data_IF_719892455733
#
_entry.id   IF_719892455733
#
_cell.length_a   1.000
_cell.length_b   1.000
_cell.length_c   1.000
_cell.angle_alpha   90.00
_cell.angle_beta   90.00
_cell.angle_gamma   90.00
#
_symmetry.space_group_name_H-M   'P 1'
#
loop_
_entity.id
_entity.type
_entity.pdbx_description
1 polymer ?
#
# COMPACT_ATOMS: atom_id res chain seq x y z
N UNK A 1 6.73 -4.88 15.84
CA UNK A 1 8.25 -3.95 15.53
C UNK A 1 8.80 -4.42 16.63
N UNK A 2 9.54 -5.37 16.13
CA UNK A 2 10.84 -6.02 17.29
C UNK A 2 12.16 -5.98 16.58
N UNK A 3 13.75 -4.85 16.99
CA UNK A 3 14.79 -5.01 16.21
C UNK A 3 15.95 -5.30 16.75
N UNK A 4 17.21 -5.74 16.60
CA UNK A 4 18.23 -5.69 17.52
C UNK A 4 19.00 -4.76 17.00
N UNK A 5 19.52 -3.83 17.70
CA UNK A 5 20.64 -3.01 17.32
C UNK A 5 22.06 -3.46 17.16
N UNK A 6 22.86 -3.35 16.39
CA UNK A 6 24.46 -4.05 16.03
C UNK A 6 25.01 -4.36 17.86
N UNK A 7 25.05 -3.62 18.89
CA UNK A 7 25.41 -3.45 20.28
C UNK A 7 24.60 -4.67 20.67
N UNK A 8 23.38 -4.85 20.28
CA UNK A 8 22.99 -6.37 21.04
C UNK A 8 21.56 -6.03 21.24
N UNK A 9 21.14 -4.52 21.76
CA UNK A 9 19.91 -3.79 22.49
C UNK A 9 18.63 -4.21 21.91
N UNK A 10 17.79 -5.08 22.43
CA UNK A 10 16.32 -5.28 21.84
C UNK A 10 15.48 -4.11 21.86
N UNK A 11 14.94 -3.25 20.79
CA UNK A 11 14.28 -2.16 20.69
C UNK A 11 12.54 -3.22 20.21
N UNK A 12 11.65 -2.58 20.70
CA UNK A 12 10.14 -2.69 20.37
C UNK A 12 9.48 -1.32 19.71
N UNK A 13 8.97 -1.50 19.08
CA UNK A 13 7.86 -0.37 18.40
C UNK A 13 6.73 -0.06 19.49
N UNK A 14 6.57 1.35 20.10
CA UNK A 14 5.68 1.40 21.13
C UNK A 14 4.35 1.36 21.16
N UNK A 15 3.91 1.48 20.20
CA UNK A 15 2.23 1.44 20.03
C UNK A 15 2.17 0.11 19.25
N UNK A 16 2.81 -0.94 18.81
CA UNK A 16 2.91 -2.34 18.26
C UNK A 16 3.26 -3.18 19.12
N UNK A 17 3.87 -2.63 20.26
CA UNK A 17 3.86 -3.90 21.44
C UNK A 17 2.81 -3.68 22.51
N UNK A 18 2.40 -2.45 22.44
CA UNK A 18 1.11 -1.68 23.40
C UNK A 18 0.27 -2.70 22.81
N UNK A 19 -0.34 -2.89 21.64
CA UNK A 19 -1.76 -3.04 20.81
C UNK A 19 -1.70 -4.52 21.54
N UNK A 20 -0.25 -5.22 21.15
CA UNK A 20 0.16 -6.54 21.34
C UNK A 20 -0.34 -7.11 22.56
N UNK A 21 0.28 -6.26 23.77
CA UNK A 21 0.07 -6.57 25.25
C UNK A 21 -1.53 -6.48 26.02
N UNK A 22 -2.27 -5.64 25.11
CA UNK A 22 -3.72 -5.48 26.07
C UNK A 22 -4.53 -7.01 25.82
N UNK A 23 -5.43 -6.79 26.68
CA UNK A 23 -6.45 -7.75 27.50
C UNK A 23 -8.00 -7.01 26.88
N UNK A 24 -8.72 -8.39 27.07
CA UNK A 24 -9.77 -8.12 26.60
C UNK A 24 -10.62 -7.08 28.05
N UNK A 25 -11.33 -5.68 27.50
CA UNK A 25 -11.63 -4.50 28.68
C UNK A 25 -10.75 -4.06 29.09
N UNK A 26 -9.75 -3.98 28.05
CA UNK A 26 -8.33 -2.71 28.47
C UNK A 26 -8.93 -1.16 27.60
N UNK A 27 -9.11 0.17 28.18
CA UNK A 27 -9.58 1.13 27.17
C UNK A 27 -8.34 1.28 25.35
N UNK A 28 -8.87 1.30 24.81
CA UNK A 28 -8.01 2.32 23.31
C UNK A 28 -8.71 3.61 23.05
N UNK A 29 -7.75 4.91 23.16
CA UNK A 29 -7.76 5.79 22.75
C UNK A 29 -7.74 5.78 21.68
N UNK A 30 -8.41 6.61 20.65
CA UNK A 30 -8.09 6.30 19.24
C UNK A 30 -9.22 7.38 18.77
N UNK A 31 -8.92 8.06 17.72
CA UNK A 31 -9.60 9.21 17.02
C UNK A 31 -9.17 8.45 15.16
N UNK A 32 -10.54 8.42 14.32
CA UNK A 32 -10.62 8.10 12.91
C UNK A 32 -10.18 9.24 12.20
N UNK A 33 -9.20 9.52 11.64
CA UNK A 33 -8.81 10.37 10.25
C UNK A 33 -9.12 10.01 8.94
N UNK A 34 -10.30 10.84 8.70
CA UNK A 34 -10.66 10.55 6.84
C UNK A 34 -9.56 10.48 6.42
N UNK A 35 -9.62 9.63 5.60
CA UNK A 35 -8.73 9.07 4.25
C UNK A 35 -9.49 9.42 2.52
N UNK A 36 -10.31 10.93 2.31
CA UNK A 36 -11.17 11.19 1.32
C UNK A 36 -10.73 10.26 -0.53
N UNK A 37 -9.22 10.59 -0.24
CA UNK A 37 -8.45 10.02 -1.77
C UNK A 37 -8.33 8.22 -1.51
N UNK A 38 -8.77 7.84 -0.81
CA UNK A 38 -8.84 6.38 -0.60
C UNK A 38 -10.21 5.54 -0.29
N UNK A 39 -10.81 5.81 -0.89
CA UNK A 39 -12.40 5.02 -0.97
C UNK A 39 -12.63 4.07 -2.03
N UNK A 40 -13.49 3.79 -2.04
CA UNK A 40 -14.17 2.52 -3.19
C UNK A 40 -14.62 3.68 -4.19
N UNK A 41 -14.58 3.58 -5.58
CA UNK A 41 -15.51 4.76 -6.34
C UNK A 41 -16.94 4.45 -5.84
N UNK A 42 -17.85 5.91 -6.33
CA UNK A 42 -18.92 5.56 -6.14
C UNK A 42 -19.38 4.57 -7.22
N UNK A 43 -19.30 4.63 -8.38
CA UNK A 43 -19.87 4.31 -9.34
C UNK A 43 -18.90 2.42 -9.18
N UNK A 44 -19.91 1.65 -8.59
CA UNK A 44 -19.61 0.19 -8.41
C UNK A 44 -19.58 -0.94 -9.41
N UNK A 45 -19.61 -0.43 -10.62
CA UNK A 45 -19.39 -1.03 -11.75
C UNK A 45 -18.09 -0.92 -12.44
N UNK A 46 -17.51 -0.24 -12.03
CA UNK A 46 -15.73 -0.12 -12.43
C UNK A 46 -14.53 -0.99 -11.69
N UNK A 47 -13.99 -1.50 -12.51
CA UNK A 47 -13.09 -2.20 -12.09
C UNK A 47 -12.01 -1.87 -10.88
N UNK A 48 -11.78 -2.53 -10.50
CA UNK A 48 -10.79 -2.12 -9.03
C UNK A 48 -9.70 -3.31 -8.92
N UNK A 49 -8.72 -2.65 -9.03
CA UNK A 49 -6.80 -3.74 -9.08
C UNK A 49 -6.28 -2.90 -7.56
N UNK A 50 -6.04 -3.82 -6.82
CA UNK A 50 -5.59 -3.29 -5.52
C UNK A 50 -4.30 -4.62 -5.03
N UNK A 51 -3.22 -3.29 -4.55
CA UNK A 51 -1.59 -3.87 -4.55
C UNK A 51 -1.57 -3.44 -3.33
N UNK A 52 -1.28 -4.66 -2.59
CA UNK A 52 -0.86 -4.63 -1.22
C UNK A 52 -0.30 -5.87 0.05
N UNK A 53 1.13 -5.70 -0.47
CA UNK A 53 1.49 -6.73 -0.33
C UNK A 53 2.02 -6.64 1.85
N UNK A 54 2.06 -7.68 2.43
CA UNK A 54 2.44 -7.71 4.33
C UNK A 54 1.05 -6.84 4.85
N UNK A 55 1.51 -6.29 5.77
CA UNK A 55 0.12 -5.04 6.24
C UNK A 55 -0.22 -4.49 5.25
N UNK A 56 0.34 -4.25 3.87
CA UNK A 56 -0.69 -2.98 2.70
C UNK A 56 -2.02 -3.76 2.61
N UNK A 57 -2.11 -5.13 3.14
CA UNK A 57 -3.37 -5.44 2.41
C UNK A 57 -4.67 -5.01 3.65
N UNK A 58 -4.12 -4.27 4.96
CA UNK A 58 -5.14 -3.28 5.83
C UNK A 58 -6.47 -2.91 5.39
N UNK A 59 -6.37 -1.97 4.73
CA UNK A 59 -7.21 -1.14 4.32
C UNK A 59 -8.56 -2.22 3.33
N UNK A 60 -7.63 -3.12 2.38
CA UNK A 60 -8.37 -4.39 1.85
C UNK A 60 -9.42 -4.66 2.38
N UNK A 61 -8.90 -4.96 3.37
CA UNK A 61 -10.10 -6.19 3.99
C UNK A 61 -11.43 -5.47 3.93
N UNK A 62 -11.38 -4.30 4.68
CA UNK A 62 -12.24 -3.16 4.52
C UNK A 62 -13.86 -2.86 3.21
N UNK A 63 -12.87 -3.13 1.76
CA UNK A 63 -13.04 -2.43 1.23
C UNK A 63 -13.88 -4.53 0.19
N UNK A 64 -13.01 -5.72 0.16
CA UNK A 64 -13.97 -6.47 0.10
C UNK A 64 -15.16 -7.10 1.12
N UNK A 65 -15.02 -6.83 2.01
CA UNK A 65 -15.69 -6.44 3.03
C UNK A 65 -17.50 -5.58 2.79
N UNK A 66 -17.21 -4.29 2.44
CA UNK A 66 -17.85 -3.65 1.84
C UNK A 66 -18.24 -3.86 0.51
N UNK A 67 -17.72 -4.16 -0.01
CA UNK A 67 -18.43 -5.01 -1.51
C UNK A 67 -19.24 -6.43 -1.30
N UNK A 68 -19.03 -7.50 -0.02
CA UNK A 68 -20.14 -8.08 -0.33
C UNK A 68 -20.85 -8.07 0.49
N UNK A 69 -21.13 -6.49 1.42
CA UNK A 69 -22.51 -6.36 1.87
C UNK A 69 -23.06 -5.24 1.01
N UNK A 70 -22.50 -4.27 0.27
CA UNK A 70 -23.18 -3.88 -0.91
C UNK A 70 -24.08 -4.85 -1.77
N UNK A 71 -23.08 -6.08 -2.21
CA UNK A 71 -23.53 -7.34 -3.28
C UNK A 71 -24.74 -8.01 -2.46
N UNK A 72 -25.05 -8.24 -1.12
CA UNK A 72 -25.83 -9.00 -0.28
C UNK A 72 -27.17 -7.62 0.07
N UNK A 73 -26.81 -6.59 -0.15
CA UNK A 73 -27.93 -6.16 0.41
C UNK A 73 -28.54 -5.72 -1.69
N UNK A 74 -27.72 -5.95 -2.42
CA UNK A 74 -28.74 -5.52 -4.07
C UNK A 74 -29.66 -7.06 -3.93
N UNK A 75 -29.27 -7.96 -3.52
CA UNK A 75 -29.77 -9.59 -3.17
C UNK A 75 -30.87 -9.82 -2.57
N UNK A 76 -31.04 -8.89 -1.64
CA UNK A 76 -32.12 -8.37 -0.74
C UNK A 76 -33.35 -7.64 -1.16
N UNK A 77 -32.82 -6.39 -1.77
CA UNK A 77 -34.02 -5.26 -1.63
C UNK A 77 -34.70 -5.62 -3.38
N UNK A 78 -35.84 -5.76 -3.83
CA UNK A 78 -36.22 -5.71 -4.75
C UNK A 78 -36.02 -5.31 -6.11
N UNK A 79 -34.77 -4.25 -6.04
CA UNK A 79 -34.34 -3.32 -6.96
C UNK A 79 -33.96 -4.36 -7.95
N UNK A 80 -34.19 -4.98 -8.62
CA UNK A 80 -33.39 -5.98 -10.15
C UNK A 80 -33.07 -5.21 -10.76
N UNK A 81 -32.59 -3.33 -10.64
CA UNK A 81 -31.66 -2.92 -11.52
C UNK A 81 -30.46 -3.83 -11.15
N UNK A 82 -30.29 -4.08 -12.38
CA UNK A 82 -29.01 -5.07 -12.64
C UNK A 82 -27.44 -4.30 -12.48
N UNK A 83 -27.46 -4.06 -11.10
CA UNK A 83 -26.06 -3.38 -10.80
C UNK A 83 -24.97 -4.49 -10.89
N UNK A 84 -24.34 -3.63 -12.13
CA UNK A 84 -23.39 -4.50 -12.45
C UNK A 84 -21.98 -4.39 -11.45
N UNK A 85 -21.35 -5.54 -10.74
CA UNK A 85 -20.00 -5.56 -9.67
C UNK A 85 -18.74 -5.09 -10.86
N UNK A 86 -17.96 -3.94 -10.82
CA UNK A 86 -16.81 -4.26 -11.46
C UNK A 86 -16.21 -5.37 -11.31
N UNK A 87 -15.14 -5.77 -12.05
CA UNK A 87 -14.04 -6.85 -11.13
C UNK A 87 -12.81 -6.38 -10.40
N UNK A 88 -13.40 -6.85 -9.09
CA UNK A 88 -11.95 -6.48 -8.02
C UNK A 88 -10.78 -7.52 -8.40
N UNK A 89 -9.77 -7.00 -8.12
CA UNK A 89 -8.55 -7.90 -8.39
C UNK A 89 -7.81 -7.66 -7.27
N UNK A 90 -7.24 -8.82 -6.44
CA UNK A 90 -5.90 -8.00 -5.45
C UNK A 90 -4.25 -9.16 -5.62
N UNK A 91 -3.80 -7.64 -5.21
CA UNK A 91 -2.41 -8.79 -5.61
C UNK A 91 -1.77 -8.72 -4.52
N UNK A 92 -1.49 -9.28 -3.60
CA UNK A 92 -0.92 -10.23 -2.54
C UNK A 92 0.36 -10.37 -2.62
N UNK A 93 1.09 -9.84 -1.41
CA UNK A 93 2.69 -10.42 -1.15
C UNK A 93 3.04 -10.79 0.53
N UNK A 94 3.71 -11.92 0.01
CA UNK A 94 4.21 -12.23 1.88
C UNK A 94 5.55 -13.24 1.78
N UNK A 95 6.29 -13.66 2.43
CA UNK A 95 7.29 -14.56 2.15
C UNK A 95 6.98 -15.61 2.01
N UNK A 96 6.51 -16.37 3.09
CA UNK A 96 5.82 -17.99 2.79
C UNK A 96 4.26 -18.16 2.84
N UNK A 97 3.90 -18.93 2.45
CA UNK A 97 2.50 -19.20 2.02
C UNK A 97 1.77 -19.62 3.63
N UNK A 98 2.47 -20.26 4.61
CA UNK A 98 2.19 -20.49 5.67
C UNK A 98 2.22 -19.56 6.97
N UNK A 99 3.48 -19.15 6.87
CA UNK A 99 3.71 -17.85 8.00
C UNK A 99 3.46 -16.33 8.29
N UNK A 100 2.67 -16.02 6.94
CA UNK A 100 2.47 -14.79 7.06
C UNK A 100 1.39 -14.33 6.24
N UNK A 101 1.10 -15.42 5.58
CA UNK A 101 -0.14 -15.30 4.54
C UNK A 101 -1.37 -15.05 5.14
N UNK A 102 -1.50 -13.51 5.69
CA UNK A 102 -2.86 -13.27 6.58
C UNK A 102 -3.64 -13.10 5.72
N UNK A 103 -4.61 -13.24 6.33
CA UNK A 103 -6.32 -13.59 5.87
C UNK A 103 -6.79 -14.45 4.41
N UNK A 104 -5.87 -15.12 4.45
CA UNK A 104 -5.84 -16.33 3.37
C UNK A 104 -7.15 -17.14 3.15
N UNK A 105 -7.41 -17.68 4.72
CA UNK A 105 -9.05 -18.13 4.19
C UNK A 105 -9.92 -16.97 3.95
N UNK A 106 -10.20 -15.94 4.26
CA UNK A 106 -11.06 -15.39 4.26
C UNK A 106 -10.80 -14.87 2.52
N UNK A 107 -9.58 -14.48 2.18
CA UNK A 107 -9.85 -14.12 0.51
C UNK A 107 -10.29 -15.19 -0.47
N UNK A 108 -9.85 -16.21 0.23
CA UNK A 108 -10.33 -17.59 -0.31
C UNK A 108 -11.70 -17.74 -0.66
N UNK A 109 -12.08 -17.43 0.23
CA UNK A 109 -13.83 -17.79 0.85
C UNK A 109 -14.70 -16.09 -0.90
N UNK A 110 -14.34 -14.94 -0.29
CA UNK A 110 -14.70 -14.33 -0.77
C UNK A 110 -14.02 -13.98 -2.48
N UNK A 111 -13.06 -14.93 -3.10
CA UNK A 111 -13.18 -15.19 -4.20
C UNK A 111 -14.00 -16.10 -5.04
N UNK A 112 -14.24 -17.53 -3.63
CA UNK A 112 -15.45 -18.62 -4.18
C UNK A 112 -16.75 -17.69 -4.44
N UNK A 113 -16.59 -16.36 -3.60
CA UNK A 113 -18.16 -15.69 -3.78
C UNK A 113 -18.40 -14.48 -4.59
N UNK A 114 -17.10 -14.80 -5.50
CA UNK A 114 -16.97 -13.61 -6.86
C UNK A 114 -16.77 -12.11 -5.97
N UNK A 115 -17.09 -11.84 -4.83
CA UNK A 115 -16.73 -10.39 -4.16
C UNK A 115 -15.52 -10.11 -4.37
N UNK A 116 -14.06 -10.61 -4.77
CA UNK A 116 -12.94 -10.53 -5.09
C UNK A 116 -12.90 -11.38 -6.24
N UNK A 117 -12.37 -10.99 -7.87
CA UNK A 117 -12.69 -11.58 -9.04
C UNK A 117 -11.51 -12.08 -9.57
N UNK A 118 -10.30 -11.98 -8.63
CA UNK A 118 -8.88 -12.32 -8.81
C UNK A 118 -8.10 -12.41 -7.92
N UNK A 119 -7.50 -13.21 -7.42
CA UNK A 119 -6.58 -12.93 -5.95
C UNK A 119 -5.02 -13.61 -7.06
N UNK A 120 -3.98 -12.92 -6.81
CA UNK A 120 -3.20 -13.11 -7.13
C UNK A 120 -1.34 -13.14 -6.18
N UNK A 121 -0.86 -13.97 -6.00
CA UNK A 121 -0.08 -13.94 -4.60
C UNK A 121 1.40 -14.16 -5.55
N UNK A 122 1.90 -13.29 -4.29
CA UNK A 122 3.48 -13.33 -4.27
C UNK A 122 4.54 -13.71 -3.21
N UNK A 123 5.02 -14.82 -3.57
CA UNK A 123 6.08 -15.04 -2.53
C UNK A 123 7.44 -15.11 -2.43
N UNK A 124 7.96 -14.29 -1.40
CA UNK A 124 9.40 -14.10 -1.44
C UNK A 124 10.48 -14.93 -1.01
N UNK A 125 10.05 -15.87 -0.16
CA UNK A 125 10.79 -16.69 0.30
C UNK A 125 10.25 -18.11 0.60
N UNK A 126 9.49 -18.59 -0.05
CA UNK A 126 8.99 -19.96 -0.32
C UNK A 126 9.95 -20.89 -0.78
N UNK A 127 10.80 -22.17 -0.52
CA UNK A 127 10.86 -23.13 -0.68
C UNK A 127 10.82 -23.52 -1.75
N UNK A 128 11.43 -23.58 -2.74
CA UNK A 128 11.28 -24.60 -4.24
C UNK A 128 10.40 -23.70 -4.98
N UNK A 129 10.46 -22.11 -4.58
CA UNK A 129 9.21 -21.00 -5.91
C UNK A 129 10.29 -20.41 -5.81
N UNK A 130 10.62 -19.81 -6.99
CA UNK A 130 11.09 -18.01 -7.40
C UNK A 130 10.37 -17.11 -6.93
N UNK A 131 11.77 -16.43 -5.93
CA UNK A 131 11.64 -15.42 -5.49
C UNK A 131 10.38 -14.59 -6.16
N UNK A 132 9.24 -13.54 -6.04
CA UNK A 132 8.45 -13.32 -6.79
C UNK A 132 8.00 -12.04 -5.54
N UNK A 133 7.84 -10.81 -6.67
CA UNK A 133 7.39 -9.51 -5.38
C UNK A 133 6.16 -8.85 -6.26
N UNK A 134 5.55 -8.57 -5.97
CA UNK A 134 3.87 -7.89 -6.47
C UNK A 134 4.25 -7.25 -7.82
N UNK A 135 5.25 -6.83 -8.35
CA UNK A 135 4.97 -5.79 -9.25
C UNK A 135 5.76 -7.21 -10.54
N UNK A 136 6.09 -8.28 -10.03
CA UNK A 136 6.42 -9.19 -10.99
C UNK A 136 4.73 -9.52 -11.76
N UNK A 137 4.21 -10.02 -10.36
CA UNK A 137 2.76 -10.47 -11.06
C UNK A 137 1.79 -9.38 -11.70
N UNK A 138 2.43 -8.40 -11.58
CA UNK A 138 1.33 -6.67 -12.63
C UNK A 138 2.14 -7.52 -13.70
N UNK A 139 3.53 -7.53 -13.73
CA UNK A 139 4.34 -7.48 -15.13
C UNK A 139 3.29 -8.46 -16.07
N UNK A 140 3.45 -9.86 -15.58
CA UNK A 140 2.51 -11.19 -16.36
C UNK A 140 1.53 -11.10 -16.75
N UNK A 141 0.38 -10.36 -15.69
CA UNK A 141 -1.06 -10.04 -15.97
C UNK A 141 -1.15 -7.86 -16.91
N UNK A 142 0.13 -7.68 -17.69
CA UNK A 142 0.00 -6.41 -17.58
C UNK A 142 -1.20 -6.16 -18.57
N UNK A 143 -1.74 -7.21 -19.63
CA UNK A 143 -2.70 -7.39 -20.38
C UNK A 143 -3.73 -6.92 -19.90
N UNK A 144 -4.24 -7.63 -19.03
CA UNK A 144 -5.58 -7.31 -17.47
C UNK A 144 -5.43 -6.21 -17.25
N UNK A 145 -4.70 -6.22 -17.12
CA UNK A 145 -4.54 -4.36 -16.03
C UNK A 145 -4.69 -3.74 -16.98
N UNK A 146 -4.05 -3.39 -18.11
CA UNK A 146 -4.41 -2.39 -18.99
C UNK A 146 -5.48 -2.23 -19.52
N UNK A 147 -6.14 -3.46 -19.77
CA UNK A 147 -7.97 -3.51 -20.22
C UNK A 147 -8.19 -2.12 -18.92
N UNK A 148 -8.28 -2.97 -18.06
CA UNK A 148 -9.08 -2.27 -16.84
C UNK A 148 -8.51 -1.10 -16.55
N UNK A 149 -7.28 -0.14 -16.07
CA UNK A 149 -7.47 0.89 -16.05
C UNK A 149 -7.96 1.65 -17.41
N UNK A 150 -7.61 1.17 -18.72
CA UNK A 150 -7.63 2.10 -19.78
C UNK A 150 -8.67 1.89 -20.66
N UNK A 151 -9.34 0.35 -20.96
CA UNK A 151 -10.49 0.37 -21.50
C UNK A 151 -11.44 0.23 -20.79
N UNK A 152 -11.57 0.17 -19.07
CA UNK A 152 -12.82 -0.15 -18.31
C UNK A 152 -13.14 1.64 -17.21
N UNK A 153 -11.66 2.39 -17.40
CA UNK A 153 -11.44 3.32 -16.68
C UNK A 153 -11.34 2.75 -15.12
N UNK A 154 -11.27 2.17 -14.54
CA UNK A 154 -11.06 0.81 -13.32
C UNK A 154 -9.75 2.01 -12.67
N UNK A 155 -10.16 1.66 -11.54
CA UNK A 155 -9.29 2.45 -10.01
C UNK A 155 -8.02 1.49 -9.52
N UNK A 156 -7.12 2.10 -9.53
CA UNK A 156 -5.60 1.40 -8.39
C UNK A 156 -5.32 1.68 -6.68
N UNK A 157 -5.25 1.41 -6.62
CA UNK A 157 -5.35 1.07 -4.80
C UNK A 157 -4.36 0.76 -4.67
N UNK A 158 -3.05 1.36 -3.95
CA UNK A 158 -1.74 0.97 -3.71
C UNK A 158 -1.31 1.53 -2.09
N UNK A 159 -1.10 -0.09 -1.18
CA UNK A 159 -1.11 0.34 0.17
C UNK A 159 0.17 -0.38 0.51
N UNK A 160 1.23 0.40 1.24
CA UNK A 160 2.28 -0.21 1.78
C UNK A 160 3.79 0.52 1.83
N UNK A 161 4.61 0.04 1.83
CA UNK A 161 5.58 0.89 2.06
C UNK A 161 6.12 1.51 0.95
N UNK A 162 7.09 2.36 1.00
CA UNK A 162 7.28 3.86 -0.07
C UNK A 162 8.16 2.88 -1.08
N UNK A 163 9.32 1.57 -0.89
CA UNK A 163 9.71 1.30 -1.96
C UNK A 163 8.71 0.36 -2.89
N UNK A 164 7.57 -0.45 -2.59
CA UNK A 164 7.17 -1.46 -3.00
C UNK A 164 5.76 -0.29 -3.53
N UNK A 165 5.59 0.70 -3.25
CA UNK A 165 4.42 1.40 -4.11
C UNK A 165 5.26 2.34 -5.32
N UNK A 166 6.70 2.81 -5.29
CA UNK A 166 7.62 3.13 -6.08
C UNK A 166 7.91 2.20 -7.13
N UNK A 167 8.04 1.07 -6.88
CA UNK A 167 8.40 -0.13 -7.79
C UNK A 167 7.08 -1.01 -8.72
N UNK A 168 5.39 -0.56 -7.80
CA UNK A 168 4.38 -0.66 -8.64
C UNK A 168 4.48 0.00 -9.18
N UNK A 169 4.17 1.84 -9.01
CA UNK A 169 3.92 2.49 -10.11
C UNK A 169 4.90 2.62 -11.44
N UNK A 170 6.10 1.84 -11.04
CA UNK A 170 6.99 2.47 -12.32
C UNK A 170 6.31 1.01 -12.91
N UNK A 171 6.07 0.01 -12.68
CA UNK A 171 5.36 -1.28 -13.45
C UNK A 171 3.77 -0.64 -14.04
N UNK A 172 3.27 -0.16 -13.62
CA UNK A 172 1.90 -0.02 -14.35
C UNK A 172 2.01 1.38 -15.47
N UNK A 173 3.25 2.22 -15.16
CA UNK A 173 3.87 3.09 -16.59
C UNK A 173 4.33 1.88 -17.37
N UNK A 174 4.98 1.05 -17.40
CA UNK A 174 5.74 0.09 -18.34
C UNK A 174 4.23 -0.49 -18.91
N UNK A 175 3.36 -1.01 -17.97
CA UNK A 175 1.93 -1.67 -18.59
C UNK A 175 1.67 -0.98 -19.66
N UNK A 176 1.14 0.48 -18.83
CA UNK A 176 0.60 1.36 -20.23
C UNK A 176 0.88 1.66 -21.43
N UNK A 177 2.68 1.78 -20.76
CA UNK A 177 3.55 2.16 -22.30
C UNK A 177 3.14 0.66 -23.25
N UNK A 178 3.82 -0.29 -22.95
CA UNK A 178 3.40 -1.66 -23.74
C UNK A 178 2.46 -2.03 -24.25
N UNK A 179 1.70 -2.12 -23.68
CA UNK A 179 0.27 -2.44 -24.52
C UNK A 179 -0.79 -1.10 -24.84
N UNK A 180 -0.04 -0.21 -24.77
CA UNK A 180 -1.02 0.93 -24.83
C UNK A 180 0.15 2.00 -26.37
N UNK A 181 0.99 1.00 -26.15
CA UNK A 181 1.70 1.32 -27.45
C UNK A 181 2.22 3.08 -27.87
N UNK A 182 2.25 3.69 -26.39
CA UNK A 182 2.59 4.71 -25.84
C UNK A 182 4.21 5.04 -25.68
N UNK A 183 4.52 6.43 -25.93
CA UNK A 183 5.75 7.40 -25.02
C UNK A 183 6.13 7.47 -24.15
N UNK A 184 7.07 7.73 -23.74
CA UNK A 184 7.09 8.15 -22.22
C UNK A 184 6.20 9.48 -21.70
N UNK A 185 6.35 10.59 -22.40
CA UNK A 185 5.12 11.54 -22.30
C UNK A 185 4.10 10.94 -22.25
N UNK A 186 3.33 10.58 -23.32
CA UNK A 186 2.18 9.92 -23.11
C UNK A 186 1.93 8.80 -21.97
N UNK A 187 2.51 8.37 -21.52
CA UNK A 187 2.28 7.57 -19.78
C UNK A 187 2.40 8.42 -19.24
N UNK A 188 3.19 9.83 -18.96
CA UNK A 188 2.90 10.73 -17.88
C UNK A 188 1.92 11.52 -17.75
N UNK A 189 1.19 11.86 -18.79
CA UNK A 189 0.07 12.74 -18.61
C UNK A 189 -1.29 11.65 -18.73
N UNK A 190 -1.07 10.44 -19.29
CA UNK A 190 -2.02 9.60 -18.59
C UNK A 190 -1.83 9.07 -17.18
N UNK A 191 -1.11 9.19 -16.56
CA UNK A 191 -0.87 8.59 -14.95
C UNK A 191 -1.22 10.28 -14.26
N UNK A 192 -0.94 11.07 -14.44
CA UNK A 192 -1.57 12.27 -13.93
C UNK A 192 -2.72 12.90 -14.11
N UNK A 193 -3.66 12.58 -15.48
CA UNK A 193 -4.70 12.15 -15.52
C UNK A 193 -5.53 11.00 -14.68
N UNK A 194 -5.13 9.74 -14.61
CA UNK A 194 -5.31 9.53 -13.46
C UNK A 194 -5.48 9.75 -12.54
N UNK A 195 -4.64 10.38 -11.53
CA UNK A 195 -4.43 11.06 -10.22
C UNK A 195 -5.79 12.23 -10.57
N UNK A 196 -5.83 13.02 -11.10
CA UNK A 196 -6.61 14.30 -11.07
C UNK A 196 -8.46 13.67 -11.40
N UNK A 197 -8.39 12.55 -12.01
CA UNK A 197 -9.66 12.05 -11.81
C UNK A 197 -9.95 11.17 -10.87
N UNK A 198 -8.93 10.97 -9.84
CA UNK A 198 -9.33 10.33 -8.59
C UNK A 198 -9.14 8.51 -9.07
N UNK A 199 -8.37 8.02 -9.51
CA UNK A 199 -8.69 6.68 -10.13
C UNK A 199 -7.23 5.94 -9.69
N UNK A 200 -6.00 6.64 -9.08
CA UNK A 200 -4.83 6.17 -8.72
C UNK A 200 -4.71 6.44 -7.25
N UNK A 201 -5.17 5.70 -6.16
CA UNK A 201 -4.82 5.54 -4.80
C UNK A 201 -3.57 5.32 -3.86
N UNK A 202 -2.98 6.02 -3.52
CA UNK A 202 -1.92 6.08 -2.92
C UNK A 202 -1.94 5.93 -1.18
N UNK A 203 -1.70 4.67 -0.12
CA UNK A 203 -1.82 5.07 1.09
C UNK A 203 -0.38 4.17 1.70
N UNK A 204 0.57 5.26 1.68
CA UNK A 204 1.82 4.38 1.81
C UNK A 204 2.55 4.49 3.23
N UNK A 205 3.00 3.67 3.53
CA UNK A 205 3.55 3.43 5.15
C UNK A 205 5.01 3.59 5.44
N UNK A 206 5.06 4.94 6.21
CA UNK A 206 6.48 4.86 6.27
C UNK A 206 6.98 6.53 6.16
N UNK A 207 8.02 6.80 7.21
CA UNK A 207 8.83 8.10 7.01
C UNK A 207 9.58 8.06 5.43
N UNK A 208 8.86 9.46 5.14
CA UNK A 208 9.66 9.89 3.89
C UNK A 208 10.87 10.68 4.21
N UNK A 209 12.06 9.71 4.14
CA UNK A 209 13.42 10.41 4.89
C UNK A 209 14.02 11.16 3.56
N UNK A 210 13.55 12.19 3.25
CA UNK A 210 14.34 13.32 2.77
C UNK A 210 16.00 13.19 3.47
N UNK A 211 16.14 12.34 2.33
CA UNK A 211 17.97 12.10 2.70
C UNK A 211 18.45 13.82 2.89
N UNK A 212 18.45 13.97 4.49
CA UNK A 212 19.85 15.10 5.19
C UNK A 212 20.77 14.54 4.91
N UNK A 213 21.58 15.07 3.56
CA UNK A 213 22.87 14.76 3.42
C UNK A 213 23.00 15.15 4.54
N UNK A 214 23.69 14.74 5.54
CA UNK A 214 25.02 14.69 6.40
C UNK A 214 26.52 14.84 5.55
N UNK A 215 26.61 16.52 5.51
CA UNK A 215 28.11 16.81 5.03
C UNK A 215 28.96 16.92 6.60
N UNK A 216 29.39 15.70 6.46
CA UNK A 216 30.55 15.57 7.31
C UNK A 216 31.64 16.51 7.03
N UNK A 217 31.59 17.66 7.84
CA UNK A 217 32.66 19.16 7.39
C UNK A 217 34.07 17.95 8.51
N UNK A 218 34.43 17.52 7.62
CA UNK A 218 36.34 17.11 8.10
C UNK A 218 36.89 18.30 8.70
N UNK A 219 37.35 17.93 9.86
CA UNK A 219 38.19 18.68 10.69
C UNK A 219 38.95 19.48 10.18
N UNK A 220 39.00 20.98 10.02
CA UNK A 220 40.42 21.51 9.22
C UNK A 220 40.83 22.60 11.21
N UNK A 221 41.39 22.05 11.86
CA UNK A 221 41.80 22.98 12.77
C UNK A 221 41.87 24.41 12.94
N UNK A 222 41.63 25.19 13.42
CA UNK A 222 41.74 26.18 14.06
C UNK A 222 42.12 26.46 15.51
N UNK A 223 43.38 27.50 15.67
CA UNK A 223 44.11 27.16 16.70
C UNK A 223 43.19 28.22 18.01
N UNK A 224 43.59 27.63 19.04
CA UNK A 224 43.36 28.45 20.30
C UNK A 224 42.70 29.77 20.28
N UNK A 225 41.72 29.89 20.89
CA UNK A 225 41.02 31.43 21.38
C UNK A 225 41.37 31.42 23.19
N UNK A 226 42.07 31.93 23.82
CA UNK A 226 41.40 31.95 25.34
C UNK A 226 40.04 32.72 25.30
N UNK A 227 39.74 32.09 27.01
CA UNK A 227 38.63 32.40 27.27
C UNK A 227 38.37 34.06 27.80
N UNK A 228 37.71 34.44 27.24
CA UNK A 228 37.59 36.43 27.98
C UNK A 228 36.87 35.88 29.24
N UNK A 229 36.95 36.05 30.30
CA UNK A 229 36.39 36.12 31.45
C UNK A 229 35.28 37.48 31.02
N UNK A 230 33.97 37.20 30.90
CA UNK A 230 33.05 38.35 31.65
C UNK A 230 32.47 38.28 32.75
N UNK A 231 32.86 39.54 33.92
CA UNK A 231 32.49 39.60 34.92
C UNK A 231 30.90 40.42 34.71
N UNK A 232 29.65 39.72 35.29
CA UNK A 232 28.74 40.37 35.56
C UNK A 232 29.06 41.03 36.71
N UNK A 233 28.65 42.65 36.63
CA UNK A 233 28.48 43.48 37.69
C UNK A 233 27.38 43.90 37.78
N UNK A 234 26.33 43.91 39.10
CA UNK A 234 24.58 44.73 39.23
C UNK A 234 25.15 46.48 38.89
N UNK A 235 24.49 46.73 38.47
CA UNK A 235 23.37 47.98 38.43
C UNK A 235 22.78 48.63 37.42
#
# INVERSE_FOLDING_TARGET
>A
LEYQTPDGIKHQGVCSSWLNNLEIGDEIYCNVRKAPLFHLPNDQSVPIIMVGPGTGIAPFRGFWMQRKNDMEHELTTRNKHNQSFGEMYLYFGCHNTTADNIYRDEIRQCEKEKILTKCFFAFSREPGIKKTYVQDLIKRNGRDIYKMIVKENGHVYICGSIQMASDVKKMLRRVIQSWGKKTESQVDEYIDKMKDENRLHEDIFGIAVKKLKYRTKTAEQKPNRTPRMSFFKET
#
